data_IF_538355701081
#
_entry.id   IF_538355701081
#
_cell.length_a   1.000
_cell.length_b   1.000
_cell.length_c   1.000
_cell.angle_alpha   90.00
_cell.angle_beta   90.00
_cell.angle_gamma   90.00
#
_symmetry.space_group_name_H-M   'P 1'
#
loop_
_entity.id
_entity.type
_entity.pdbx_description
1 polymer ?
#
# COMPACT_ATOMS: atom_id res chain seq x y z
N UNK A 1 -50.73 30.79 35.46
CA UNK A 1 -49.12 31.36 34.71
C UNK A 1 -47.91 30.37 34.85
N UNK A 2 -48.19 29.78 35.68
CA UNK A 2 -46.85 28.87 35.77
C UNK A 2 -46.74 27.73 35.04
N UNK A 3 -47.66 26.67 34.41
CA UNK A 3 -47.64 25.96 33.19
C UNK A 3 -47.34 26.23 31.91
N UNK A 4 -47.74 27.45 31.48
CA UNK A 4 -47.70 27.88 30.41
C UNK A 4 -46.12 28.12 29.98
N UNK A 5 -45.46 28.77 30.64
CA UNK A 5 -44.07 28.72 30.75
C UNK A 5 -43.08 27.96 30.50
N UNK A 6 -43.32 26.47 31.28
CA UNK A 6 -43.00 25.49 31.63
C UNK A 6 -43.04 24.61 30.16
N UNK A 7 -44.40 24.66 29.49
CA UNK A 7 -44.52 23.95 28.29
C UNK A 7 -43.62 25.01 27.04
N UNK A 8 -43.53 25.82 27.11
CA UNK A 8 -42.84 26.50 25.65
C UNK A 8 -41.18 26.46 25.76
N UNK A 9 -40.79 26.41 27.21
CA UNK A 9 -39.66 25.81 27.55
C UNK A 9 -39.22 24.67 27.21
N UNK A 10 -39.99 23.48 27.27
CA UNK A 10 -40.10 22.07 26.62
C UNK A 10 -40.09 21.74 25.61
N UNK A 11 -40.94 22.32 24.64
CA UNK A 11 -40.96 23.05 23.08
C UNK A 11 -39.71 23.13 22.41
N UNK A 12 -39.49 24.48 23.31
CA UNK A 12 -38.15 25.25 22.63
C UNK A 12 -37.22 24.31 22.71
N UNK A 13 -36.67 23.60 23.75
CA UNK A 13 -35.53 22.82 23.85
C UNK A 13 -35.92 21.72 23.06
N UNK A 14 -37.12 20.78 22.97
CA UNK A 14 -37.08 19.83 21.90
C UNK A 14 -37.02 20.05 20.68
N UNK A 15 -37.24 21.22 20.32
CA UNK A 15 -37.06 21.84 18.96
C UNK A 15 -35.06 22.17 18.63
N UNK A 16 -34.62 22.61 19.65
CA UNK A 16 -33.46 22.95 19.43
C UNK A 16 -32.66 21.43 19.96
N UNK A 17 -33.06 20.60 20.10
CA UNK A 17 -32.24 19.01 20.51
C UNK A 17 -33.04 18.57 19.08
N UNK A 18 -33.87 18.69 18.61
CA UNK A 18 -33.89 17.80 17.34
C UNK A 18 -32.70 18.62 16.45
N UNK A 19 -33.13 19.92 16.27
CA UNK A 19 -32.07 20.35 15.22
C UNK A 19 -30.47 19.91 15.35
N UNK A 20 -30.09 19.52 16.90
CA UNK A 20 -28.80 19.44 17.26
C UNK A 20 -28.36 17.81 16.41
N UNK A 21 -29.62 17.02 16.89
CA UNK A 21 -29.61 15.64 16.38
C UNK A 21 -29.44 15.64 14.97
N UNK A 22 -30.24 16.32 14.43
CA UNK A 22 -30.39 16.04 12.68
C UNK A 22 -29.03 16.49 12.37
N UNK A 23 -28.43 18.05 13.01
CA UNK A 23 -27.14 18.00 12.21
C UNK A 23 -26.26 17.34 12.36
N UNK A 24 -26.11 16.59 13.73
CA UNK A 24 -24.74 15.39 13.92
C UNK A 24 -25.17 14.22 13.24
N UNK A 25 -26.20 13.57 13.08
CA UNK A 25 -26.45 12.79 11.81
C UNK A 25 -26.03 13.00 10.68
N UNK A 26 -26.25 14.15 10.36
CA UNK A 26 -25.82 15.45 8.93
C UNK A 26 -24.11 14.66 8.82
N UNK A 27 -23.64 15.44 9.78
CA UNK A 27 -21.97 15.15 9.87
C UNK A 27 -21.88 14.17 9.77
N UNK A 28 -22.51 13.25 10.63
CA UNK A 28 -21.90 11.16 10.75
C UNK A 28 -22.13 11.03 8.98
N UNK A 29 -23.02 11.37 8.47
CA UNK A 29 -23.15 11.12 7.17
C UNK A 29 -22.39 11.54 6.06
N UNK A 30 -21.89 12.46 6.26
CA UNK A 30 -20.73 13.31 5.39
C UNK A 30 -19.33 12.20 5.70
N UNK A 31 -19.26 12.10 7.20
CA UNK A 31 -17.97 11.81 7.61
C UNK A 31 -17.98 10.46 7.07
N UNK A 32 -19.20 9.57 7.00
CA UNK A 32 -18.98 7.98 6.27
C UNK A 32 -18.54 7.93 5.05
N UNK A 33 -19.68 9.03 4.12
CA UNK A 33 -18.88 9.09 2.85
C UNK A 33 -17.27 9.30 2.21
N UNK A 34 -16.90 10.32 3.18
CA UNK A 34 -15.21 10.35 3.02
C UNK A 34 -14.70 9.42 3.16
N UNK A 35 -14.76 8.58 4.34
CA UNK A 35 -14.34 7.39 5.06
C UNK A 35 -14.39 6.10 3.83
N UNK A 36 -15.46 5.96 3.24
CA UNK A 36 -15.66 5.16 2.31
C UNK A 36 -14.72 5.46 0.80
N UNK A 37 -14.58 6.60 0.11
CA UNK A 37 -14.23 7.04 -0.47
C UNK A 37 -12.47 7.13 -0.57
N UNK A 38 -12.10 7.69 0.50
CA UNK A 38 -10.64 7.13 1.05
C UNK A 38 -10.35 5.63 1.14
N UNK A 39 -11.11 4.72 1.46
CA UNK A 39 -10.77 3.33 2.04
C UNK A 39 -11.35 2.33 0.34
N UNK A 40 -11.99 3.29 -0.84
CA UNK A 40 -11.82 2.54 -1.89
C UNK A 40 -10.39 2.79 -2.92
N UNK A 41 -9.95 4.39 -2.82
CA UNK A 41 -8.76 4.65 -3.41
C UNK A 41 -7.62 4.28 -2.26
N UNK A 42 -7.66 3.78 -1.28
CA UNK A 42 -6.55 2.59 -0.63
C UNK A 42 -6.88 1.36 -0.96
N UNK A 43 -7.64 0.68 -1.20
CA UNK A 43 -7.92 -0.52 -1.66
C UNK A 43 -7.22 -0.79 -3.00
N UNK A 44 -7.47 0.26 -4.03
CA UNK A 44 -6.84 0.57 -5.19
C UNK A 44 -5.60 0.85 -5.42
N UNK A 45 -5.10 1.12 -4.66
CA UNK A 45 -3.45 1.96 -4.58
C UNK A 45 -2.88 0.87 -4.64
N UNK A 46 -3.25 -0.02 -3.03
CA UNK A 46 -2.96 -1.49 -2.80
C UNK A 46 -3.25 -2.53 -3.89
N UNK A 47 -3.79 -2.29 -4.39
CA UNK A 47 -3.74 -4.02 -5.54
C UNK A 47 -2.94 -3.36 -6.75
N UNK A 48 -2.79 -2.38 -7.09
CA UNK A 48 -1.89 -1.47 -8.12
C UNK A 48 -0.52 -2.24 -7.62
N UNK A 49 0.02 -1.72 -6.36
CA UNK A 49 0.98 -2.33 -5.76
C UNK A 49 1.33 -3.82 -5.77
N UNK A 50 0.13 -4.74 -5.63
CA UNK A 50 0.99 -6.15 -5.63
C UNK A 50 0.71 -6.28 -6.88
N UNK A 51 0.02 -5.73 -7.81
CA UNK A 51 0.27 -6.22 -9.42
C UNK A 51 1.63 -6.19 -9.51
N UNK A 52 1.87 -4.56 -9.78
CA UNK A 52 3.26 -4.14 -9.66
C UNK A 52 4.29 -5.42 -9.18
N UNK A 53 4.35 -5.25 -8.04
CA UNK A 53 5.45 -6.24 -7.20
C UNK A 53 5.04 -7.72 -7.85
N UNK A 54 4.35 -8.13 -8.04
CA UNK A 54 4.48 -9.35 -8.58
C UNK A 54 4.68 -9.94 -9.87
N UNK A 55 4.88 -8.85 -10.82
CA UNK A 55 5.46 -8.44 -12.05
C UNK A 55 6.84 -8.07 -11.83
N UNK A 56 7.41 -7.89 -10.82
CA UNK A 56 8.24 -7.06 -10.46
C UNK A 56 9.23 -8.50 -10.17
N UNK A 57 8.73 -9.27 -9.44
CA UNK A 57 9.38 -10.23 -8.69
C UNK A 57 9.43 -11.35 -9.77
N UNK A 58 8.68 -11.52 -10.91
CA UNK A 58 8.83 -12.61 -11.80
C UNK A 58 9.66 -12.52 -12.60
N UNK A 59 10.18 -11.28 -12.92
CA UNK A 59 10.91 -10.18 -14.25
C UNK A 59 12.48 -10.39 -13.25
N UNK A 60 12.48 -10.43 -12.04
CA UNK A 60 13.69 -10.69 -11.33
C UNK A 60 14.39 -11.93 -11.40
N UNK A 61 12.95 -12.78 -11.00
CA UNK A 61 13.86 -14.31 -10.76
C UNK A 61 14.34 -14.65 -12.27
N UNK A 62 13.37 -13.93 -13.58
CA UNK A 62 14.15 -14.23 -14.63
C UNK A 62 15.66 -13.68 -14.79
N UNK A 63 15.89 -12.58 -14.68
CA UNK A 63 16.97 -12.34 -14.42
C UNK A 63 18.19 -12.95 -13.79
N UNK A 64 17.59 -13.53 -12.20
CA UNK A 64 18.77 -14.11 -11.90
C UNK A 64 18.54 -15.40 -12.29
N UNK A 65 18.12 -16.02 -12.83
CA UNK A 65 17.44 -17.61 -13.76
C UNK A 65 19.04 -17.13 -14.40
N UNK A 66 18.73 -16.49 -15.32
CA UNK A 66 19.84 -15.86 -16.15
C UNK A 66 21.45 -15.50 -16.10
N UNK A 67 21.34 -15.13 -14.95
CA UNK A 67 23.01 -14.73 -14.59
C UNK A 67 23.20 -15.62 -13.62
N UNK A 68 22.59 -16.39 -13.08
CA UNK A 68 23.23 -18.38 -12.78
C UNK A 68 22.97 -19.11 -13.42
N UNK A 69 22.49 -19.40 -14.69
CA UNK A 69 22.35 -20.22 -15.56
C UNK A 69 21.36 -21.24 -15.15
N UNK A 70 20.41 -21.10 -14.15
CA UNK A 70 19.70 -21.91 -14.04
C UNK A 70 18.07 -22.05 -13.73
N UNK A 71 17.40 -22.53 -13.80
CA UNK A 71 15.60 -22.49 -13.87
C UNK A 71 15.24 -21.72 -12.58
N UNK A 72 14.54 -20.74 -13.11
CA UNK A 72 13.92 -19.64 -12.28
C UNK A 72 13.02 -20.18 -11.26
N UNK A 73 12.73 -21.58 -10.87
CA UNK A 73 11.90 -22.82 -10.39
C UNK A 73 12.56 -22.33 -8.96
N UNK A 74 13.82 -22.51 -9.10
CA UNK A 74 14.72 -22.61 -7.59
C UNK A 74 14.89 -21.46 -7.03
N UNK A 75 14.80 -20.30 -7.57
CA UNK A 75 14.59 -19.24 -6.84
C UNK A 75 13.38 -18.85 -6.35
N UNK A 76 13.46 -18.34 -5.21
CA UNK A 76 12.29 -17.61 -4.64
C UNK A 76 12.79 -16.26 -3.35
N UNK A 77 12.16 -15.33 -4.69
CA UNK A 77 13.02 -13.97 -4.25
C UNK A 77 12.04 -13.66 -2.76
N UNK A 78 13.05 -13.46 -1.43
CA UNK A 78 12.63 -12.38 -0.54
C UNK A 78 12.83 -11.45 -0.91
N UNK A 79 11.83 -10.29 -0.36
CA UNK A 79 12.21 -8.93 -0.63
C UNK A 79 13.55 -8.28 1.03
N UNK A 80 14.70 -8.28 0.53
CA UNK A 80 15.17 -8.08 1.76
C UNK A 80 14.82 -6.94 2.26
N UNK A 81 13.82 -6.62 3.54
CA UNK A 81 13.58 -5.46 4.52
C UNK A 81 15.05 -4.19 4.88
N UNK A 82 14.67 -3.42 3.39
CA UNK A 82 15.52 -1.78 3.87
C UNK A 82 14.83 -0.89 4.73
N UNK A 83 13.47 -1.33 4.94
CA UNK A 83 12.45 0.07 5.00
C UNK A 83 11.11 -0.69 5.79
N UNK A 84 11.42 -0.65 7.18
CA UNK A 84 9.96 -1.29 7.96
C UNK A 84 8.83 -0.96 7.63
N UNK A 85 9.27 0.11 7.17
CA UNK A 85 7.61 1.14 6.48
C UNK A 85 6.68 0.89 5.19
N UNK A 86 7.58 0.63 4.50
CA UNK A 86 7.20 -0.36 3.10
C UNK A 86 6.85 -1.57 3.14
N UNK A 87 5.55 -2.00 3.02
CA UNK A 87 4.91 -3.26 2.61
C UNK A 87 5.14 -4.24 1.88
N UNK A 88 6.51 -4.87 2.48
CA UNK A 88 7.10 -6.05 1.11
C UNK A 88 6.86 -5.97 -0.31
N UNK A 89 6.47 -4.68 -0.71
CA UNK A 89 6.66 -4.53 -2.45
C UNK A 89 7.62 -4.25 -3.13
N UNK A 90 7.82 -5.22 -3.89
CA UNK A 90 8.56 -4.79 -5.05
C UNK A 90 9.07 -3.50 -6.10
N UNK A 91 8.74 -2.43 -5.37
CA UNK A 91 8.35 -1.42 -6.00
C UNK A 91 9.10 -0.26 -5.74
N UNK A 92 10.07 -0.61 -4.99
CA UNK A 92 11.46 0.44 -4.39
C UNK A 92 12.43 0.58 -5.35
N UNK A 93 13.21 2.00 -5.11
CA UNK A 93 13.91 2.58 -6.03
C UNK A 93 15.52 1.54 -6.07
N UNK A 94 15.44 0.85 -4.73
CA UNK A 94 16.92 -0.04 -4.11
C UNK A 94 15.72 -1.09 -3.65
N UNK A 95 16.10 -2.07 -4.69
CA UNK A 95 15.80 -3.24 -4.87
C UNK A 95 16.97 -4.29 -4.80
N UNK A 96 16.70 -5.31 -3.73
CA UNK A 96 17.69 -6.17 -3.16
C UNK A 96 16.88 -7.25 -2.65
N UNK A 97 17.62 -8.62 -3.32
CA UNK A 97 16.95 -9.87 -2.97
C UNK A 97 18.04 -10.77 -2.35
N UNK A 98 17.68 -11.40 -1.65
CA UNK A 98 18.58 -12.82 -0.79
C UNK A 98 18.37 -13.59 -1.85
N UNK A 99 19.17 -14.69 -1.87
CA UNK A 99 18.88 -15.99 -3.01
C UNK A 99 20.21 -17.16 -2.49
N UNK A 100 19.39 -18.20 -2.25
CA UNK A 100 20.29 -19.42 -1.88
C UNK A 100 20.21 -20.45 -3.05
N UNK A 101 22.12 -20.73 -3.23
CA UNK A 101 21.96 -21.87 -4.36
C UNK A 101 23.29 -22.55 -3.94
N UNK A 102 23.16 -23.51 -4.32
CA UNK A 102 24.01 -24.82 -3.60
C UNK A 102 24.70 -25.05 -2.41
N UNK A 103 24.07 -24.38 -1.06
CA UNK A 103 24.24 -23.42 -0.20
C UNK A 103 25.31 -22.64 0.51
N UNK A 104 25.25 -21.93 -0.71
CA UNK A 104 25.60 -20.52 -1.00
C UNK A 104 24.56 -19.61 -0.70
N UNK A 105 24.64 -18.77 -0.01
CA UNK A 105 23.83 -17.15 -0.17
C UNK A 105 24.51 -15.97 -0.37
N UNK A 106 23.12 -15.57 -1.03
CA UNK A 106 23.85 -14.41 -2.32
C UNK A 106 22.91 -13.10 -2.12
N UNK A 107 23.43 -12.09 -2.27
CA UNK A 107 22.86 -10.55 -2.01
C UNK A 107 22.73 -10.19 -3.72
N UNK A 108 21.96 -9.89 -3.92
CA UNK A 108 21.10 -9.68 -5.33
C UNK A 108 20.70 -8.04 -5.76
N UNK A 109 21.78 -6.91 -6.20
CA UNK A 109 21.08 -5.79 -6.50
C UNK A 109 20.56 -5.39 -7.72
N UNK A 110 19.31 -4.78 -8.06
CA UNK A 110 18.87 -4.87 -8.86
C UNK A 110 19.19 -3.03 -9.83
N UNK A 111 19.33 -2.83 -10.33
CA UNK A 111 18.87 -1.71 -11.32
C UNK A 111 17.73 -1.50 -11.22
N UNK A 112 17.14 -0.36 -11.11
CA UNK A 112 15.91 0.04 -10.91
C UNK A 112 15.25 1.33 -12.50
N UNK A 113 14.06 1.16 -12.71
CA UNK A 113 13.36 2.48 -13.52
C UNK A 113 12.34 2.41 -12.74
N UNK A 114 11.44 4.01 -12.70
CA UNK A 114 10.36 4.34 -12.47
C UNK A 114 9.20 4.28 -13.30
N UNK A 115 8.29 3.63 -12.96
CA UNK A 115 7.26 3.07 -13.86
C UNK A 115 6.20 4.63 -13.80
N UNK A 116 5.79 4.82 -14.41
CA UNK A 116 4.91 6.03 -14.83
C UNK A 116 3.55 5.11 -14.42
N UNK A 117 2.56 5.03 -13.69
CA UNK A 117 1.27 4.75 -13.25
C UNK A 117 0.37 6.18 -13.71
N UNK A 118 -0.66 6.30 -14.42
CA UNK A 118 -1.89 7.21 -14.54
C UNK A 118 -2.55 7.80 -13.42
N UNK A 119 -2.65 6.95 -12.01
CA UNK A 119 -2.85 7.67 -10.73
C UNK A 119 -1.77 8.03 -9.58
N UNK A 120 -2.61 9.09 -9.39
CA UNK A 120 -1.94 10.05 -8.90
C UNK A 120 -1.40 10.09 -7.91
N UNK A 121 0.21 10.05 -7.49
CA UNK A 121 0.96 9.94 -6.28
C UNK A 121 1.37 8.93 -5.76
N UNK A 122 1.30 7.91 -7.14
CA UNK A 122 2.12 6.30 -6.99
C UNK A 122 3.26 5.84 -7.24
N UNK A 123 4.29 6.78 -6.38
CA UNK A 123 5.91 6.72 -7.17
C UNK A 123 6.37 5.42 -6.97
N UNK A 124 6.36 4.11 -8.22
CA UNK A 124 6.86 2.91 -8.26
C UNK A 124 8.21 2.80 -9.26
N UNK A 125 8.61 1.60 -8.90
CA UNK A 125 9.88 1.28 -9.48
C UNK A 125 9.97 -0.12 -9.67
N UNK A 126 10.65 -0.72 -11.39
CA UNK A 126 10.63 -1.90 -11.66
C UNK A 126 11.98 -2.13 -12.13
N UNK A 127 12.44 -3.26 -12.08
CA UNK A 127 14.21 -3.95 -12.34
C UNK A 127 14.12 -4.10 -13.63
N UNK A 128 15.31 -3.51 -13.70
CA UNK A 128 15.50 -3.55 -15.17
C UNK A 128 16.86 -4.29 -15.64
N UNK A 129 17.90 -4.73 -14.63
CA UNK A 129 19.18 -5.43 -14.72
C UNK A 129 19.67 -5.84 -13.51
N UNK A 130 20.94 -6.64 -13.56
CA UNK A 130 20.98 -6.85 -12.05
C UNK A 130 22.67 -5.99 -11.91
N UNK A 131 23.16 -5.33 -11.05
CA UNK A 131 23.91 -4.43 -10.88
C UNK A 131 25.46 -5.12 -9.73
N UNK A 132 24.59 -5.87 -9.52
CA UNK A 132 25.99 -6.29 -8.16
C UNK A 132 25.36 -7.36 -7.81
N UNK A 133 26.26 -8.67 -7.33
CA UNK A 133 25.77 -9.66 -6.80
C UNK A 133 27.25 -10.14 -5.65
N UNK A 134 26.37 -10.27 -4.45
CA UNK A 134 27.47 -10.53 -3.70
C UNK A 134 27.09 -11.94 -2.95
N UNK A 135 28.27 -13.04 -2.77
CA UNK A 135 28.15 -13.97 -1.98
C UNK A 135 28.22 -13.63 -0.36
N UNK A 136 26.99 -13.81 0.65
CA UNK A 136 27.64 -13.57 1.95
C UNK A 136 28.08 -14.80 2.37
N UNK A 137 29.27 -14.53 3.41
CA UNK A 137 29.99 -15.32 4.04
C UNK A 137 29.52 -16.32 5.25
#
# INVERSE_FOLDING_TARGET
>A
MKGFDVMNFVEEFNVKAFFLFTGIVVLVCIGARLAQEFRVKQEKNHDIRIEQSRSNVKTAEEMVAKEFNTDSKHFRMTAVPGDMLNPNYWITKELVSGIEKDGEEYRIYFETKRVSVSEEGLVMYKPTGIYKTLKEE
#
